data_IF_383645133008
#
_entry.id   IF_383645133008
#
_cell.length_a   1.000
_cell.length_b   1.000
_cell.length_c   1.000
_cell.angle_alpha   90.00
_cell.angle_beta   90.00
_cell.angle_gamma   90.00
#
_symmetry.space_group_name_H-M   'P 1'
#
loop_
_entity.id
_entity.type
_entity.pdbx_description
1 polymer ?
#
# COMPACT_ATOMS: atom_id res chain seq x y z
N UNK A 1 -28.64 -3.78 31.94
CA UNK A 1 -27.72 -2.85 31.76
C UNK A 1 -27.15 -3.54 30.22
N UNK A 2 -27.35 -3.12 29.53
CA UNK A 2 -26.76 -3.91 28.18
C UNK A 2 -25.14 -3.60 28.07
N UNK A 3 -24.67 -4.14 28.64
CA UNK A 3 -22.74 -3.50 28.15
C UNK A 3 -22.71 -3.68 27.13
N UNK A 4 -22.21 -3.20 26.01
CA UNK A 4 -21.39 -3.54 25.15
C UNK A 4 -20.22 -3.59 25.16
N UNK A 5 -19.56 -5.39 24.89
CA UNK A 5 -18.48 -5.55 24.98
C UNK A 5 -17.33 -4.43 24.33
N UNK A 6 -16.54 -3.87 25.28
CA UNK A 6 -15.79 -3.09 24.62
C UNK A 6 -14.73 -3.49 23.24
N UNK A 7 -14.37 -2.73 22.23
CA UNK A 7 -14.44 -3.95 20.63
C UNK A 7 -12.89 -3.94 20.81
N UNK A 8 -12.20 -4.68 21.79
CA UNK A 8 -10.48 -4.96 21.69
C UNK A 8 -9.92 -4.72 20.92
N UNK A 9 -9.61 -3.08 20.66
CA UNK A 9 -9.74 -2.37 19.48
C UNK A 9 -7.79 -2.24 19.95
N UNK A 10 -7.28 -2.09 20.89
CA UNK A 10 -5.72 -2.69 20.67
C UNK A 10 -5.38 -3.89 20.61
N UNK A 11 -5.87 -4.89 20.77
CA UNK A 11 -5.39 -6.19 20.32
C UNK A 11 -5.83 -6.01 19.59
N UNK A 12 -7.20 -6.21 18.36
CA UNK A 12 -6.89 -5.61 16.81
C UNK A 12 -6.00 -5.28 15.86
N UNK A 13 -5.28 -3.96 16.71
CA UNK A 13 -4.26 -3.41 15.99
C UNK A 13 -2.79 -4.44 16.00
N UNK A 14 -2.73 -4.65 17.49
CA UNK A 14 -1.82 -5.56 17.65
C UNK A 14 -1.45 -6.96 16.50
N UNK A 15 -2.76 -7.25 16.70
CA UNK A 15 -2.74 -8.57 15.46
C UNK A 15 -2.49 -7.74 13.63
N UNK A 16 -2.95 -7.08 13.77
CA UNK A 16 -2.59 -6.44 12.43
C UNK A 16 -1.21 -6.14 11.96
N UNK A 17 -0.48 -5.28 13.13
CA UNK A 17 0.73 -5.03 12.91
C UNK A 17 1.59 -5.93 13.13
N UNK A 18 1.50 -7.43 13.71
CA UNK A 18 2.17 -8.63 13.67
C UNK A 18 2.08 -9.58 12.62
N UNK A 19 1.25 -9.08 11.68
CA UNK A 19 1.08 -9.73 10.51
C UNK A 19 0.34 -11.44 10.60
N UNK A 20 -0.51 -11.13 11.64
CA UNK A 20 -1.75 -12.08 11.67
C UNK A 20 -2.77 -11.83 10.59
N UNK A 21 -3.16 -13.27 9.96
CA UNK A 21 -4.52 -13.00 9.06
C UNK A 21 -5.95 -13.16 9.60
N UNK A 22 -5.91 -11.56 9.95
CA UNK A 22 -6.99 -10.81 10.32
C UNK A 22 -8.20 -10.68 9.59
N UNK A 23 -7.72 -10.88 8.23
CA UNK A 23 -9.12 -10.62 6.82
C UNK A 23 -9.44 -12.24 6.73
N UNK A 24 -10.16 -12.91 7.70
CA UNK A 24 -10.41 -14.12 7.51
C UNK A 24 -10.98 -14.51 6.23
N UNK A 25 -11.79 -13.81 5.56
CA UNK A 25 -12.82 -14.47 4.57
C UNK A 25 -11.66 -15.09 3.58
N UNK A 26 -10.35 -14.49 3.28
CA UNK A 26 -9.34 -14.90 2.28
C UNK A 26 -8.52 -15.21 3.01
N UNK A 27 -8.31 -15.60 3.96
CA UNK A 27 -7.02 -16.26 5.02
C UNK A 27 -5.71 -15.42 4.17
N UNK A 28 -5.60 -13.60 4.95
CA UNK A 28 -4.40 -12.91 4.69
C UNK A 28 -4.44 -12.07 5.42
N UNK A 29 -2.76 -11.91 5.85
CA UNK A 29 -2.30 -10.44 6.59
C UNK A 29 -2.83 -9.32 5.53
N UNK A 30 -2.78 -8.31 6.51
CA UNK A 30 -3.66 -6.66 6.37
C UNK A 30 -2.19 -5.82 6.58
N UNK A 31 -0.92 -5.80 6.09
CA UNK A 31 0.09 -5.18 6.11
C UNK A 31 0.66 -3.84 5.29
N UNK A 32 -1.20 -3.10 5.12
CA UNK A 32 -0.38 -1.67 4.22
C UNK A 32 0.66 -1.05 4.80
N UNK A 33 0.66 -0.97 6.39
CA UNK A 33 1.66 -0.51 6.75
C UNK A 33 2.46 -0.52 6.56
N UNK A 34 3.44 -1.70 6.03
CA UNK A 34 4.67 -2.08 5.47
C UNK A 34 5.08 -0.93 4.65
N UNK A 35 4.20 -0.89 3.49
CA UNK A 35 4.61 -0.02 2.23
C UNK A 35 5.06 1.37 3.03
N UNK A 36 4.95 1.63 4.06
CA UNK A 36 5.37 3.41 4.34
C UNK A 36 6.94 2.94 5.78
N UNK A 37 6.78 1.55 5.92
CA UNK A 37 7.91 1.25 7.15
C UNK A 37 9.20 1.60 6.56
N UNK A 38 10.23 2.27 7.37
CA UNK A 38 11.56 2.05 7.08
C UNK A 38 12.40 1.43 7.05
N UNK A 39 13.28 1.33 6.10
CA UNK A 39 14.09 0.39 5.38
C UNK A 39 14.84 -1.29 6.28
N UNK A 40 15.09 -0.57 7.76
CA UNK A 40 15.72 -1.29 8.70
C UNK A 40 14.31 -1.94 9.36
N UNK A 41 13.39 -1.68 9.11
CA UNK A 41 11.99 -2.35 10.06
C UNK A 41 11.74 -3.62 9.53
N UNK A 42 11.43 -4.28 10.31
CA UNK A 42 10.89 -5.93 10.58
C UNK A 42 9.37 -5.39 11.01
N UNK A 43 9.00 -6.56 9.39
CA UNK A 43 7.54 -6.83 9.68
C UNK A 43 7.16 -8.11 8.89
N UNK A 44 5.91 -8.78 9.55
CA UNK A 44 6.52 -10.37 9.63
C UNK A 44 4.90 -10.76 8.64
N UNK A 45 5.20 -11.46 7.51
CA UNK A 45 4.11 -12.70 7.24
C UNK A 45 4.60 -13.70 6.92
N UNK A 46 3.62 -14.86 7.14
CA UNK A 46 3.79 -16.03 7.19
C UNK A 46 5.49 -16.52 7.74
N UNK A 47 5.82 -15.65 8.57
CA UNK A 47 7.32 -16.07 8.94
C UNK A 47 8.77 -15.71 8.52
N UNK A 48 7.92 -14.37 7.20
CA UNK A 48 8.99 -13.70 6.33
C UNK A 48 9.14 -12.14 6.83
N UNK A 49 10.19 -11.60 6.42
CA UNK A 49 10.10 -10.25 6.39
C UNK A 49 9.64 -9.34 5.14
N UNK A 50 8.86 -8.94 5.24
CA UNK A 50 7.89 -8.39 3.85
C UNK A 50 8.79 -6.79 3.36
N UNK A 51 9.89 -6.36 4.35
CA UNK A 51 10.05 -4.78 4.51
C UNK A 51 10.87 -4.95 3.00
N UNK A 52 12.20 -5.83 2.91
CA UNK A 52 13.00 -6.11 1.97
C UNK A 52 11.99 -5.74 0.90
N UNK A 53 11.17 -6.27 0.63
CA UNK A 53 10.33 -6.24 -0.45
C UNK A 53 9.49 -5.24 -0.86
N UNK A 54 9.26 -4.93 -0.55
CA UNK A 54 8.91 -3.45 -0.24
C UNK A 54 9.76 -2.72 -0.85
N UNK A 55 10.71 -2.52 -0.27
CA UNK A 55 12.10 -1.64 -0.89
C UNK A 55 12.92 -2.01 -2.25
N UNK A 56 12.24 -3.43 -2.20
CA UNK A 56 13.15 -3.50 -3.93
C UNK A 56 11.87 -3.08 -4.98
N UNK A 57 10.95 -3.07 -4.84
CA UNK A 57 9.55 -2.75 -5.80
C UNK A 57 9.45 -1.15 -5.33
N UNK A 58 9.77 -0.32 -4.21
CA UNK A 58 10.18 1.19 -4.04
C UNK A 58 11.12 1.88 -5.15
N UNK A 59 12.48 1.38 -5.18
CA UNK A 59 13.66 1.26 -5.57
C UNK A 59 13.38 1.03 -7.15
N UNK A 60 13.00 0.04 -7.35
CA UNK A 60 12.36 0.21 -8.74
C UNK A 60 11.91 1.43 -9.10
N UNK A 61 10.26 1.41 -8.87
CA UNK A 61 9.65 2.78 -8.69
C UNK A 61 10.45 4.19 -9.55
N UNK A 62 11.18 4.24 -8.44
CA UNK A 62 12.39 5.17 -8.02
C UNK A 62 13.15 5.77 -9.87
N UNK A 63 13.89 4.44 -9.58
CA UNK A 63 14.60 4.07 -10.52
C UNK A 63 13.65 4.66 -12.66
N UNK A 64 13.02 3.99 -12.11
CA UNK A 64 12.21 4.72 -13.16
C UNK A 64 11.59 5.62 -13.79
N UNK A 65 10.96 6.07 -12.40
CA UNK A 65 10.49 7.60 -12.59
C UNK A 65 11.83 8.22 -12.51
N UNK A 66 12.45 8.30 -12.43
CA UNK A 66 13.55 9.46 -12.94
C UNK A 66 14.07 9.24 -14.01
N UNK A 67 14.09 7.85 -14.76
CA UNK A 67 14.51 8.02 -16.38
C UNK A 67 13.14 8.46 -17.42
N UNK A 68 11.77 8.31 -16.55
CA UNK A 68 10.65 8.72 -17.19
C UNK A 68 11.03 10.44 -17.08
N UNK A 69 10.78 10.67 -16.16
CA UNK A 69 11.28 12.47 -16.02
C UNK A 69 12.28 13.13 -16.73
N UNK A 70 13.30 12.12 -17.52
CA UNK A 70 14.47 12.80 -18.01
C UNK A 70 14.32 12.98 -19.52
N UNK A 71 13.45 11.83 -20.04
CA UNK A 71 12.58 12.44 -21.02
C UNK A 71 11.44 13.48 -21.58
N UNK A 72 11.07 13.98 -22.58
CA UNK A 72 10.54 15.05 -23.14
C UNK A 72 9.15 14.15 -23.16
N UNK A 73 8.44 13.29 -22.12
CA UNK A 73 6.98 13.06 -22.37
C UNK A 73 6.23 14.10 -21.48
N UNK A 74 5.16 14.11 -22.33
CA UNK A 74 3.95 15.59 -21.60
C UNK A 74 3.32 14.59 -20.87
N UNK A 75 2.72 13.91 -21.15
CA UNK A 75 1.81 13.15 -20.54
C UNK A 75 1.74 11.70 -20.36
N UNK A 76 1.23 11.51 -19.02
CA UNK A 76 1.39 9.79 -18.40
C UNK A 76 -0.30 9.73 -18.40
N UNK A 77 -0.87 8.33 -18.71
CA UNK A 77 -2.37 7.90 -19.01
C UNK A 77 -2.36 6.96 -17.73
N UNK A 78 -3.04 6.74 -16.35
CA UNK A 78 -3.34 5.54 -15.70
C UNK A 78 -4.67 5.46 -16.06
N UNK A 79 -4.50 4.07 -16.30
CA UNK A 79 -5.56 3.38 -16.61
C UNK A 79 -5.58 2.25 -15.55
N UNK A 80 -7.26 2.07 -14.91
CA UNK A 80 -7.76 1.13 -13.77
C UNK A 80 -9.09 1.67 -13.05
N UNK A 81 -9.05 0.64 -12.09
CA UNK A 81 -10.73 0.77 -11.83
C UNK A 81 -10.30 0.61 -10.20
N UNK A 82 -11.09 1.33 -9.61
CA UNK A 82 -11.96 1.04 -7.96
C UNK A 82 -10.52 1.56 -7.44
N UNK A 83 -9.82 0.70 -6.24
CA UNK A 83 -8.58 1.37 -5.92
C UNK A 83 -7.24 1.76 -6.58
N UNK A 84 -6.90 1.16 -7.75
CA UNK A 84 -5.96 1.45 -8.78
C UNK A 84 -6.41 2.64 -9.75
N UNK A 85 -7.58 3.20 -9.35
CA UNK A 85 -7.96 4.48 -10.46
C UNK A 85 -8.09 5.49 -9.49
N UNK A 86 -8.68 5.23 -7.90
CA UNK A 86 -9.36 6.15 -7.24
C UNK A 86 -7.88 7.08 -6.59
N UNK A 87 -7.34 5.98 -6.21
CA UNK A 87 -6.32 6.33 -5.56
C UNK A 87 -4.95 7.48 -5.82
N UNK A 88 -4.54 7.17 -7.28
CA UNK A 88 -3.84 7.91 -7.95
C UNK A 88 -4.57 8.79 -7.85
N UNK A 89 -5.80 9.11 -9.17
CA UNK A 89 -6.47 9.96 -9.03
C UNK A 89 -6.83 11.33 -8.10
N UNK A 90 -6.78 10.81 -7.16
CA UNK A 90 -6.75 12.08 -5.49
C UNK A 90 -5.29 12.57 -4.44
N UNK A 91 -4.33 11.74 -4.98
CA UNK A 91 -3.29 12.03 -4.82
C UNK A 91 -2.17 12.96 -5.75
N UNK A 92 -2.90 12.50 -6.95
CA UNK A 92 -2.16 13.79 -8.06
C UNK A 92 -3.24 14.87 -8.39
N UNK A 93 -2.48 16.31 -8.31
CA UNK A 93 -2.60 17.37 -8.80
C UNK A 93 -1.38 18.11 -10.25
N UNK A 94 -1.38 17.07 -10.82
CA UNK A 94 -0.48 17.62 -12.06
C UNK A 94 -0.78 17.61 -13.03
N UNK A 95 -1.38 18.62 -13.98
CA UNK A 95 -1.92 18.55 -15.31
C UNK A 95 -1.34 17.56 -16.17
N UNK A 96 -0.25 16.57 -16.12
CA UNK A 96 0.39 15.88 -16.88
C UNK A 96 -0.12 14.22 -16.95
N UNK A 97 -0.97 14.17 -15.58
CA UNK A 97 -1.70 13.08 -15.51
C UNK A 97 -2.88 13.05 -15.68
N UNK A 98 -3.49 11.56 -16.64
CA UNK A 98 -4.75 11.70 -17.44
C UNK A 98 -5.36 10.13 -16.59
N UNK A 99 -6.27 10.05 -16.18
CA UNK A 99 -6.86 8.73 -15.32
C UNK A 99 -8.18 7.97 -16.37
N UNK A 100 -7.90 7.18 -16.47
CA UNK A 100 -8.99 6.52 -17.47
C UNK A 100 -9.57 5.25 -16.49
N UNK A 101 -10.93 5.48 -16.50
CA UNK A 101 -11.58 4.30 -15.61
C UNK A 101 -12.13 3.02 -16.53
N UNK A 102 -11.75 2.01 -16.00
CA UNK A 102 -12.01 0.65 -16.74
C UNK A 102 -12.88 0.64 -16.43
#
# INVERSE_FOLDING_TARGET
>A
MWGWPAASLKEKINRMFGGEHINSAENRSVLHVALHAPRDAVIQSDGENVVPDVWEVLDKIQKFSEIIRRKALKDVIAVGISGSFLGPLQTDLDDAFHFVNL
#
